data_IF_266224487283
#
_entry.id   IF_266224487283
#
_cell.length_a   1.000
_cell.length_b   1.000
_cell.length_c   1.000
_cell.angle_alpha   90.00
_cell.angle_beta   90.00
_cell.angle_gamma   90.00
#
_symmetry.space_group_name_H-M   'P 1'
#
loop_
_entity.id
_entity.type
_entity.pdbx_description
1 polymer ?
#
# COMPACT_ATOMS: atom_id res chain seq x y z
N UNK A 1 10.74 23.24 4.83
CA UNK A 1 10.56 21.53 4.75
C UNK A 1 10.12 21.22 3.11
N UNK A 2 10.99 21.20 1.83
CA UNK A 2 10.96 20.69 0.47
C UNK A 2 10.04 19.17 0.96
N UNK A 3 9.15 19.16 -0.18
CA UNK A 3 8.56 17.74 0.05
C UNK A 3 9.20 17.13 -1.15
N UNK A 4 9.16 15.67 -0.99
CA UNK A 4 10.12 14.59 -2.15
C UNK A 4 8.83 14.55 -3.27
N UNK A 5 7.88 14.44 -3.03
CA UNK A 5 7.14 13.60 -3.64
C UNK A 5 5.53 15.19 -3.57
N UNK A 6 5.09 15.67 -2.73
CA UNK A 6 4.02 16.43 -2.60
C UNK A 6 4.25 17.79 -2.14
N UNK A 7 3.21 18.83 -2.26
CA UNK A 7 2.74 19.97 -2.05
C UNK A 7 2.63 19.56 -0.33
N UNK A 8 3.49 19.88 0.74
CA UNK A 8 3.31 19.66 1.89
C UNK A 8 1.98 20.26 2.42
N UNK A 9 0.81 21.29 1.94
CA UNK A 9 0.19 22.05 2.41
C UNK A 9 -1.15 20.70 1.77
N UNK A 10 -1.10 19.84 0.68
CA UNK A 10 -1.75 18.30 0.12
C UNK A 10 -1.61 17.72 1.20
N UNK A 11 -0.57 17.62 1.98
CA UNK A 11 -0.11 16.26 2.94
C UNK A 11 -0.85 16.55 4.27
N UNK A 12 -0.94 17.75 4.39
CA UNK A 12 -1.47 17.81 5.91
C UNK A 12 -3.10 17.85 5.63
N UNK A 13 -3.75 18.30 4.68
CA UNK A 13 -5.17 17.95 4.11
C UNK A 13 -5.47 16.73 4.15
N UNK A 14 -4.95 15.91 3.11
CA UNK A 14 -4.62 14.07 3.52
C UNK A 14 -4.76 14.00 4.69
N UNK A 15 -3.65 14.16 5.87
CA UNK A 15 -4.08 13.57 7.13
C UNK A 15 -4.93 14.02 8.08
N UNK A 16 -5.24 15.40 7.27
CA UNK A 16 -6.76 16.05 8.71
C UNK A 16 -8.34 15.35 8.18
N UNK A 17 -7.88 14.95 6.43
CA UNK A 17 -9.18 13.99 6.27
C UNK A 17 -9.26 12.57 6.79
N UNK A 18 -8.54 12.54 7.59
CA UNK A 18 -8.50 11.10 8.61
C UNK A 18 -7.93 11.68 9.41
N UNK A 19 -8.29 12.73 10.50
CA UNK A 19 -8.23 12.83 12.01
C UNK A 19 -7.15 12.94 12.16
N UNK A 20 -6.13 12.64 11.97
CA UNK A 20 -4.47 12.65 12.12
C UNK A 20 -4.15 14.47 12.07
N UNK A 21 -3.44 14.75 13.60
CA UNK A 21 -2.78 15.78 13.38
C UNK A 21 -1.63 15.72 12.19
N UNK A 22 -1.24 17.07 11.63
CA UNK A 22 0.10 17.17 11.05
C UNK A 22 1.27 17.44 11.64
N UNK A 23 1.63 16.72 12.80
CA UNK A 23 3.08 16.59 12.76
C UNK A 23 4.12 16.82 12.05
N UNK A 24 5.52 16.86 12.18
CA UNK A 24 6.61 16.66 11.24
C UNK A 24 6.85 15.72 10.89
N UNK A 25 6.96 14.77 11.98
CA UNK A 25 7.44 13.33 11.76
C UNK A 25 5.96 12.31 10.63
N UNK A 26 4.62 12.80 10.80
CA UNK A 26 3.80 12.15 9.91
C UNK A 26 3.78 12.51 8.64
N UNK A 27 4.01 14.15 9.04
CA UNK A 27 4.45 14.74 7.36
C UNK A 27 5.57 14.01 6.52
N UNK A 28 6.52 13.72 7.22
CA UNK A 28 7.85 13.38 6.82
C UNK A 28 7.74 11.77 6.36
N UNK A 29 7.05 11.21 7.33
CA UNK A 29 6.96 9.38 6.98
C UNK A 29 5.85 9.15 5.91
N UNK A 30 4.90 10.09 5.51
CA UNK A 30 3.73 10.20 4.60
C UNK A 30 4.41 10.56 3.24
N UNK A 31 5.35 11.62 2.98
CA UNK A 31 6.02 12.04 2.19
C UNK A 31 7.00 11.33 1.42
N UNK A 32 7.72 10.26 2.31
CA UNK A 32 8.61 9.45 1.66
C UNK A 32 7.62 8.36 1.48
N UNK A 33 6.50 7.89 2.26
CA UNK A 33 5.64 6.72 1.22
C UNK A 33 4.94 6.64 0.00
N UNK A 34 4.39 8.37 -0.39
CA UNK A 34 4.13 9.05 -1.79
C UNK A 34 5.57 8.42 -2.52
N UNK A 35 7.04 8.93 -2.14
CA UNK A 35 7.93 8.49 -2.79
C UNK A 35 8.31 6.98 -3.48
N UNK A 36 7.93 6.43 -2.57
CA UNK A 36 8.71 5.31 -2.73
C UNK A 36 8.22 4.55 -3.86
N UNK A 37 5.90 4.65 -3.86
CA UNK A 37 5.07 3.91 -4.45
C UNK A 37 5.29 2.49 -4.53
N UNK A 38 5.91 1.85 -3.88
CA UNK A 38 6.27 -0.08 -4.80
C UNK A 38 6.33 -0.69 -3.25
N UNK A 39 5.02 -0.17 -2.57
CA UNK A 39 4.52 -1.24 -1.21
C UNK A 39 5.87 -1.30 -0.27
N UNK A 40 6.03 -0.23 0.03
CA UNK A 40 7.50 -0.51 0.90
C UNK A 40 6.87 -0.92 2.36
N UNK A 41 8.20 -1.90 2.95
CA UNK A 41 8.34 -2.29 4.46
C UNK A 41 8.20 -0.72 4.92
N UNK A 42 8.54 -1.47 6.88
CA UNK A 42 8.67 -0.48 7.78
C UNK A 42 9.90 0.17 7.65
N UNK A 43 10.88 -0.86 6.90
CA UNK A 43 12.61 -0.52 7.47
C UNK A 43 13.15 -0.15 5.90
N UNK A 44 12.49 -0.14 4.44
CA UNK A 44 12.35 0.84 3.38
C UNK A 44 11.92 2.41 3.94
N UNK A 45 10.87 2.31 4.16
CA UNK A 45 10.65 3.59 4.67
C UNK A 45 11.36 4.28 5.70
N UNK A 46 11.81 3.69 6.89
CA UNK A 46 12.65 4.07 7.73
C UNK A 46 14.00 4.25 7.17
N UNK A 47 14.45 3.38 6.39
CA UNK A 47 15.83 4.03 5.87
C UNK A 47 15.72 5.28 4.75
N UNK A 48 14.83 5.43 4.24
CA UNK A 48 14.49 6.75 3.32
C UNK A 48 14.12 7.56 3.85
N UNK A 49 13.35 7.59 5.20
CA UNK A 49 13.27 8.85 6.23
C UNK A 49 14.73 9.04 6.67
N UNK A 50 15.33 8.39 7.42
CA UNK A 50 16.35 8.70 8.32
C UNK A 50 17.60 9.83 7.20
N UNK A 51 17.57 9.21 5.88
CA UNK A 51 18.39 10.26 4.96
C UNK A 51 17.85 11.67 5.02
N UNK A 52 16.82 11.94 5.35
CA UNK A 52 16.23 13.14 5.27
C UNK A 52 16.08 13.67 6.87
N UNK A 53 15.96 12.78 7.70
CA UNK A 53 15.25 12.94 9.16
C UNK A 53 15.76 12.18 10.39
N UNK A 54 17.04 12.24 10.41
CA UNK A 54 18.02 11.05 11.58
C UNK A 54 17.45 10.87 12.53
N UNK A 55 16.71 12.52 13.40
CA UNK A 55 15.97 11.96 14.30
C UNK A 55 14.82 11.44 14.44
N UNK A 56 13.78 10.62 13.44
CA UNK A 56 13.13 9.73 13.36
C UNK A 56 13.57 8.37 13.54
N UNK A 57 12.96 8.09 14.78
CA UNK A 57 13.08 6.58 14.99
C UNK A 57 13.04 5.38 14.06
N UNK A 58 13.27 4.18 13.76
CA UNK A 58 12.71 3.08 13.46
C UNK A 58 10.64 2.29 14.25
N UNK A 59 11.07 2.74 15.40
CA UNK A 59 10.16 2.54 16.27
C UNK A 59 8.79 3.64 16.01
N UNK A 60 9.33 5.25 15.64
CA UNK A 60 8.78 6.38 14.98
C UNK A 60 7.96 5.63 13.75
N UNK A 61 8.53 5.48 12.92
CA UNK A 61 8.11 5.07 12.44
C UNK A 61 7.14 3.94 11.63
N UNK A 62 7.49 2.57 12.70
CA UNK A 62 6.12 1.85 12.55
C UNK A 62 5.00 1.90 13.30
N UNK A 63 5.44 3.06 14.34
CA UNK A 63 4.18 3.13 15.09
C UNK A 63 3.01 4.15 14.41
N UNK A 64 3.68 5.31 13.42
CA UNK A 64 3.28 6.09 12.87
C UNK A 64 2.61 5.28 11.43
N UNK A 65 3.47 4.06 10.45
CA UNK A 65 2.85 3.53 9.87
C UNK A 65 1.22 2.82 10.04
N UNK A 66 1.30 2.25 11.25
CA UNK A 66 -0.12 1.71 12.21
C UNK A 66 -0.80 2.01 12.31
N UNK A 67 -0.76 3.52 13.04
CA UNK A 67 -1.65 4.64 12.90
C UNK A 67 -2.35 5.16 11.56
N UNK A 68 -1.76 5.17 10.34
CA UNK A 68 -2.21 5.39 8.98
C UNK A 68 -3.10 4.31 8.64
N UNK A 69 -2.58 2.82 8.97
CA UNK A 69 -3.33 1.90 8.83
C UNK A 69 -4.57 1.96 9.67
N UNK A 70 -4.57 2.03 10.73
CA UNK A 70 -5.90 2.44 11.58
C UNK A 70 -7.11 3.55 11.27
N UNK A 71 -6.26 4.34 10.80
CA UNK A 71 -6.85 5.48 10.06
C UNK A 71 -7.60 5.60 8.60
N UNK A 72 -7.16 4.41 8.15
CA UNK A 72 -7.67 4.00 6.70
C UNK A 72 -6.77 4.97 5.71
N UNK A 73 -5.74 5.41 6.04
CA UNK A 73 -4.74 6.51 5.37
C UNK A 73 -3.93 5.74 4.31
N UNK A 74 -3.37 4.45 4.69
CA UNK A 74 -2.85 3.09 3.84
C UNK A 74 -3.36 2.31 4.68
N UNK A 75 -3.09 1.09 3.31
CA UNK A 75 -3.37 -0.54 3.50
C UNK A 75 -1.97 -1.19 4.03
N UNK A 76 -2.47 -2.40 4.75
CA UNK A 76 -1.44 -3.54 5.00
C UNK A 76 -1.63 -4.67 3.45
N UNK A 77 -0.46 -4.73 2.79
CA UNK A 77 -0.50 -5.68 2.03
C UNK A 77 -0.26 -7.28 2.55
N UNK A 78 -1.05 -8.26 2.37
CA UNK A 78 -0.59 -10.21 2.40
C UNK A 78 0.27 -9.86 1.34
N UNK A 79 1.97 -10.72 2.56
CA UNK A 79 2.80 -11.33 1.72
C UNK A 79 3.29 -12.61 2.48
N UNK A 80 3.72 -13.58 1.60
CA UNK A 80 4.05 -14.95 2.47
C UNK A 80 5.23 -14.95 3.29
N UNK A 81 6.33 -13.53 3.59
CA UNK A 81 7.14 -13.16 3.97
C UNK A 81 6.84 -12.54 5.05
N UNK A 82 7.54 -12.57 6.45
CA UNK A 82 7.79 -11.83 7.68
C UNK A 82 7.40 -10.47 7.58
N UNK A 83 7.94 -9.75 6.50
CA UNK A 83 7.82 -8.22 6.69
C UNK A 83 6.46 -8.02 6.15
N UNK A 84 6.57 -7.09 6.90
CA UNK A 84 4.90 -6.64 6.49
C UNK A 84 4.97 -4.82 5.87
N UNK A 85 4.22 -5.25 4.42
CA UNK A 85 3.81 -4.56 2.98
C UNK A 85 3.01 -3.33 3.15
N UNK A 86 2.97 -1.82 2.40
CA UNK A 86 2.57 -1.09 3.44
C UNK A 86 1.67 -0.36 1.81
N UNK A 87 0.78 -0.17 1.64
CA UNK A 87 -0.03 0.58 0.11
C UNK A 87 -0.35 1.84 0.63
N UNK A 88 -0.33 2.69 0.00
CA UNK A 88 -0.31 3.88 -0.66
C UNK A 88 -1.69 4.09 -1.09
N UNK A 89 -2.06 3.41 -2.06
CA UNK A 89 -3.34 3.07 -3.04
C UNK A 89 -4.62 2.78 -2.43
N UNK A 90 -5.49 3.01 -1.74
CA UNK A 90 -6.31 2.99 -0.98
C UNK A 90 -7.70 2.55 -1.95
N UNK A 91 -7.28 2.85 -3.83
CA UNK A 91 -8.66 2.65 -3.66
C UNK A 91 -8.54 1.02 -4.20
N UNK A 92 -9.71 0.21 -4.79
CA UNK A 92 -10.19 -0.88 -4.73
C UNK A 92 -9.52 -1.40 -5.98
N UNK A 93 -8.18 -2.05 -5.90
CA UNK A 93 -7.19 -2.93 -6.70
C UNK A 93 -7.32 -4.44 -5.85
N UNK A 94 -6.46 -4.93 -6.68
CA UNK A 94 -6.33 -6.62 -6.53
C UNK A 94 -4.67 -6.13 -7.07
N UNK A 95 -3.83 -7.45 -6.01
CA UNK A 95 -2.43 -7.44 -6.37
C UNK A 95 -1.97 -8.91 -7.02
N UNK A 96 -0.89 -8.78 -7.94
CA UNK A 96 -0.21 -10.03 -8.43
C UNK A 96 1.17 -9.97 -7.36
N UNK A 97 1.06 -11.01 -6.94
CA UNK A 97 2.37 -10.70 -6.08
C UNK A 97 3.45 -11.83 -6.67
N UNK A 98 4.85 -11.75 -6.80
CA UNK A 98 5.68 -12.58 -7.21
C UNK A 98 6.90 -13.34 -5.86
N UNK A 99 6.57 -14.10 -5.85
CA UNK A 99 7.08 -14.88 -4.76
C UNK A 99 8.67 -15.13 -4.79
N UNK A 100 9.23 -15.24 -5.91
CA UNK A 100 10.53 -15.45 -6.41
C UNK A 100 11.35 -13.67 -5.85
N UNK A 101 10.91 -12.74 -6.58
CA UNK A 101 11.31 -11.48 -6.59
C UNK A 101 10.41 -10.52 -4.84
N UNK A 102 9.72 -11.18 -4.55
CA UNK A 102 8.74 -10.48 -3.08
C UNK A 102 8.08 -8.98 -4.05
N UNK A 103 8.36 -9.01 -5.22
CA UNK A 103 7.09 -7.92 -6.12
C UNK A 103 5.75 -8.00 -6.04
N UNK A 104 5.46 -6.94 -5.70
CA UNK A 104 3.72 -6.49 -5.67
C UNK A 104 3.74 -5.78 -6.66
N UNK A 105 2.51 -5.98 -7.54
CA UNK A 105 2.21 -5.49 -9.02
C UNK A 105 0.34 -4.91 -8.79
N UNK A 106 -0.09 -3.66 -8.73
CA UNK A 106 -1.38 -3.34 -8.46
C UNK A 106 -1.88 -3.89 -9.81
N UNK A 107 -3.06 -4.54 -9.57
CA UNK A 107 -4.02 -5.42 -10.70
C UNK A 107 -5.57 -4.75 -10.63
N UNK A 108 -6.05 -3.89 -11.63
CA UNK A 108 -7.25 -3.52 -11.70
C UNK A 108 -8.14 -4.22 -12.58
N UNK A 109 -9.16 -5.35 -12.64
CA UNK A 109 -10.35 -5.61 -13.10
C UNK A 109 -11.37 -5.57 -12.35
N UNK A 110 -12.11 -4.77 -12.72
CA UNK A 110 -13.71 -4.43 -12.19
C UNK A 110 -14.66 -5.43 -13.00
N UNK A 111 -13.99 -6.21 -14.20
CA UNK A 111 -14.93 -7.61 -14.48
C UNK A 111 -14.90 -8.24 -13.79
N UNK A 112 -13.67 -8.94 -12.98
CA UNK A 112 -13.59 -9.61 -12.15
C UNK A 112 -14.30 -9.78 -10.61
N UNK A 113 -14.68 -8.46 -10.08
CA UNK A 113 -14.72 -8.23 -8.96
C UNK A 113 -16.23 -7.95 -8.93
N UNK A 114 -16.96 -7.82 -10.65
CA UNK A 114 -18.37 -8.10 -10.21
C UNK A 114 -19.10 -9.03 -10.35
N UNK A 115 -18.10 -10.56 -11.09
CA UNK A 115 -18.32 -11.37 -11.18
C UNK A 115 -18.45 -12.23 -9.58
N UNK A 116 -17.55 -12.18 -9.18
CA UNK A 116 -17.20 -12.47 -7.60
C UNK A 116 -18.49 -12.29 -6.52
N UNK A 117 -18.63 -10.65 -7.01
CA UNK A 117 -19.63 -10.05 -6.10
C UNK A 117 -21.30 -10.65 -6.30
N UNK A 118 -21.06 -10.88 -7.54
CA UNK A 118 -22.30 -12.02 -8.61
C UNK A 118 -22.40 -13.03 -7.86
N UNK A 119 -21.25 -13.89 -7.77
CA UNK A 119 -21.30 -15.42 -7.34
C UNK A 119 -21.63 -15.36 -5.39
N UNK A 120 -21.16 -13.87 -4.98
CA UNK A 120 -21.78 -14.19 -3.33
C UNK A 120 -23.09 -13.86 -3.12
N UNK A 121 -23.73 -13.01 -3.86
CA UNK A 121 -25.12 -12.50 -3.75
C UNK A 121 -26.38 -13.95 -4.22
N UNK A 122 -25.47 -14.74 -5.72
CA UNK A 122 -26.33 -16.29 -5.15
C UNK A 122 -26.37 -16.72 -4.17
N UNK A 123 -25.26 -16.72 -3.39
CA UNK A 123 -24.84 -17.69 -2.56
C UNK A 123 -25.71 -17.15 -0.78
N UNK A 124 -26.69 -17.33 -0.50
CA UNK A 124 -27.55 -16.57 0.53
C UNK A 124 -26.45 -16.56 1.96
N UNK A 125 -25.51 -15.72 1.66
CA UNK A 125 -24.71 -15.23 3.48
C UNK A 125 -25.48 -14.57 4.13
N UNK A 126 -26.95 -14.86 4.64
CA UNK A 126 -28.17 -14.60 5.09
C UNK A 126 -27.63 -13.66 6.51
N UNK A 127 -26.13 -13.72 6.89
CA UNK A 127 -25.86 -13.06 7.95
C UNK A 127 -24.85 -12.59 8.11
N UNK A 128 -24.08 -12.20 6.87
CA UNK A 128 -22.52 -12.27 6.40
C UNK A 128 -22.87 -10.84 4.96
N UNK A 129 -22.52 -9.44 5.76
CA UNK A 129 -22.71 -8.42 4.87
C UNK A 129 -21.13 -8.18 4.18
N UNK A 130 -20.94 -8.74 2.99
CA UNK A 130 -19.41 -8.64 2.71
C UNK A 130 -19.34 -6.84 2.33
N UNK A 131 -18.36 -6.36 3.23
CA UNK A 131 -17.91 -5.10 2.89
C UNK A 131 -16.26 -4.68 1.85
N UNK A 132 -16.15 -5.68 1.81
CA UNK A 132 -14.92 -5.28 0.69
C UNK A 132 -14.40 -7.24 0.13
N UNK A 133 -13.70 -6.65 -1.01
CA UNK A 133 -13.25 -8.19 -1.83
C UNK A 133 -12.12 -7.82 -2.04
N UNK A 134 -10.60 -8.62 -1.53
CA UNK A 134 -9.38 -8.34 -2.14
C UNK A 134 -9.23 -9.28 -3.01
N UNK A 135 -8.49 -9.48 -3.98
CA UNK A 135 -7.93 -10.83 -4.97
C UNK A 135 -6.38 -10.69 -4.71
N UNK A 136 -5.87 -11.53 -4.60
CA UNK A 136 -4.41 -11.34 -4.37
C UNK A 136 -3.76 -12.72 -5.94
N UNK A 137 -2.98 -12.83 -6.37
CA UNK A 137 -2.78 -13.78 -7.28
C UNK A 137 -1.14 -13.78 -6.88
N UNK A 138 -0.87 -15.22 -6.47
CA UNK A 138 0.88 -15.27 -6.37
C UNK A 138 1.16 -16.51 -7.56
N UNK A 139 2.20 -16.19 -8.06
CA UNK A 139 3.11 -16.43 -9.49
C UNK A 139 4.08 -15.75 -9.44
N UNK A 140 5.07 -15.77 -10.76
CA UNK A 140 6.45 -15.49 -10.76
C UNK A 140 5.85 -14.26 -11.86
N UNK A 141 7.26 -13.42 -12.27
CA UNK A 141 7.29 -12.62 -13.45
C UNK A 141 8.12 -13.39 -14.15
N UNK A 142 7.37 -13.43 -15.42
CA UNK A 142 7.62 -14.55 -16.68
C UNK A 142 8.97 -13.03 -17.67
N UNK A 143 9.93 -12.78 -17.77
CA UNK A 143 10.66 -12.19 -18.43
C UNK A 143 10.20 -12.49 -19.86
N UNK A 144 9.30 -11.64 -20.82
CA UNK A 144 9.51 -11.97 -22.00
C UNK A 144 10.56 -12.15 -22.85
N UNK A 145 11.07 -13.35 -23.22
CA UNK A 145 12.33 -13.32 -24.36
C UNK A 145 11.77 -12.58 -25.55
N UNK A 146 12.75 -11.19 -25.76
CA UNK A 146 12.83 -11.09 -27.10
C UNK A 146 12.69 -11.96 -27.97
N UNK A 147 11.62 -11.87 -28.54
CA UNK A 147 12.16 -12.81 -29.93
C UNK A 147 12.97 -11.97 -30.95
N UNK A 148 14.44 -12.15 -30.98
CA UNK A 148 14.98 -11.76 -31.74
C UNK A 148 14.60 -12.54 -32.59
N UNK A 149 14.09 -11.29 -34.06
CA UNK A 149 13.39 -12.05 -35.15
C UNK A 149 14.96 -11.70 -35.93
N UNK A 150 15.65 -12.52 -36.36
CA UNK A 150 16.79 -12.71 -37.49
C UNK A 150 16.46 -12.67 -38.65
#
# INVERSE_FOLDING_TARGET
MKSLSGSYSKIKEVLAKHDLKATHQRIAIYDIMLYLDNHPTADQVYNKVCQYYPSISLATVYKTLDTFVEKSLIKRVLTTKDAKKYDINIHDHHHLYCEMSDKIIDYEDKALLKKIMKHFKKKELQFFKIKDIKVQINGEIIERQQKLEF
#
